data_IF_172240520518
#
_entry.id   IF_172240520518
#
_cell.length_a   1.000
_cell.length_b   1.000
_cell.length_c   1.000
_cell.angle_alpha   90.00
_cell.angle_beta   90.00
_cell.angle_gamma   90.00
#
_symmetry.space_group_name_H-M   'P 1'
#
loop_
_entity.id
_entity.type
_entity.pdbx_description
1 polymer ?
#
# COMPACT_ATOMS: atom_id res chain seq x y z
N UNK A 1 32.45 25.91 8.07
CA UNK A 1 31.04 26.33 7.68
C UNK A 1 30.22 26.16 6.51
N UNK A 2 29.41 25.47 6.90
CA UNK A 2 28.57 24.70 6.12
C UNK A 2 28.26 25.96 5.72
N UNK A 3 27.78 26.10 4.30
CA UNK A 3 27.17 27.51 3.51
C UNK A 3 26.14 27.42 2.78
N UNK A 4 25.59 26.41 2.40
CA UNK A 4 24.04 25.85 2.67
C UNK A 4 24.00 24.65 2.52
N UNK A 5 23.21 24.48 2.84
CA UNK A 5 21.80 23.27 3.12
C UNK A 5 21.00 22.85 2.29
N UNK A 6 21.09 22.14 1.69
CA UNK A 6 19.80 21.89 0.36
C UNK A 6 18.76 21.17 0.51
N UNK A 7 18.02 21.13 -0.07
CA UNK A 7 16.44 20.56 0.47
C UNK A 7 16.38 19.13 0.76
N UNK A 8 17.58 18.04 0.32
CA UNK A 8 17.92 16.84 0.14
C UNK A 8 17.86 16.77 1.73
N UNK A 9 19.31 17.23 1.84
CA UNK A 9 19.80 17.44 3.53
C UNK A 9 19.25 18.13 4.70
N UNK A 10 18.01 18.84 4.49
CA UNK A 10 17.05 19.41 5.05
C UNK A 10 16.13 18.24 5.18
N UNK A 11 15.54 17.31 4.77
CA UNK A 11 14.84 16.46 4.57
C UNK A 11 15.09 15.33 5.82
N UNK A 12 16.65 15.19 5.26
CA UNK A 12 17.16 14.26 5.81
C UNK A 12 17.38 14.63 7.82
N UNK A 13 17.50 15.69 7.99
CA UNK A 13 17.95 16.14 9.02
C UNK A 13 16.68 16.27 10.04
N UNK A 14 15.29 16.57 9.04
CA UNK A 14 14.07 16.65 9.53
C UNK A 14 13.52 15.03 9.67
N UNK A 15 14.25 14.18 9.08
CA UNK A 15 13.83 12.64 9.26
C UNK A 15 14.09 12.15 10.37
N UNK A 16 15.54 12.26 10.45
CA UNK A 16 16.36 11.91 11.35
C UNK A 16 16.11 12.82 13.12
N UNK A 17 15.58 13.95 12.96
CA UNK A 17 15.35 14.58 14.28
C UNK A 17 13.99 13.73 15.02
N UNK A 18 12.81 13.43 13.52
CA UNK A 18 11.79 12.48 14.28
C UNK A 18 11.53 11.42 14.20
N UNK A 19 12.74 10.49 13.52
CA UNK A 19 13.12 9.58 13.98
C UNK A 19 13.30 9.20 15.68
N UNK A 20 14.54 10.23 15.73
CA UNK A 20 14.90 10.55 17.32
C UNK A 20 13.82 10.82 18.54
N UNK A 21 13.17 11.43 17.76
CA UNK A 21 11.76 11.93 19.04
C UNK A 21 10.71 10.44 18.95
N UNK A 22 10.63 10.01 17.64
CA UNK A 22 9.56 8.72 17.70
C UNK A 22 10.35 7.58 18.49
N UNK A 23 11.56 7.27 18.53
CA UNK A 23 12.06 6.12 19.66
C UNK A 23 11.67 6.76 21.35
N UNK A 24 12.14 8.05 21.18
CA UNK A 24 12.05 8.35 22.62
C UNK A 24 10.67 8.23 23.68
N UNK A 25 9.26 8.68 22.12
CA UNK A 25 8.42 8.34 22.59
C UNK A 25 7.55 6.81 22.97
N UNK A 26 8.59 6.27 22.36
CA UNK A 26 8.23 4.70 22.53
C UNK A 26 8.82 4.10 23.57
N UNK A 27 10.18 4.49 23.56
CA UNK A 27 10.61 4.18 25.34
C UNK A 27 10.11 4.79 26.34
N UNK A 28 8.93 5.80 26.69
CA UNK A 28 8.34 6.80 27.26
C UNK A 28 6.93 5.49 27.79
N UNK A 29 6.36 5.17 26.31
CA UNK A 29 5.56 4.55 26.29
C UNK A 29 5.15 2.74 27.33
N UNK A 30 6.81 2.53 27.14
CA UNK A 30 6.71 1.26 27.29
C UNK A 30 6.57 -0.31 26.92
N UNK A 31 7.18 -0.04 25.75
CA UNK A 31 7.06 -1.03 24.73
C UNK A 31 6.81 -2.63 25.20
N UNK A 32 7.58 -3.25 26.64
CA UNK A 32 7.70 -4.12 26.84
C UNK A 32 5.68 -4.72 27.30
N UNK A 33 5.00 -3.98 27.80
CA UNK A 33 3.96 -3.77 27.95
C UNK A 33 2.89 -3.83 26.74
N UNK A 34 3.61 -3.32 25.55
CA UNK A 34 2.82 -3.76 24.26
C UNK A 34 2.93 -5.11 23.88
N UNK A 35 4.41 -5.89 23.95
CA UNK A 35 4.96 -7.26 23.61
C UNK A 35 3.57 -8.17 24.03
N UNK A 36 3.87 -7.82 25.73
CA UNK A 36 3.55 -8.75 26.25
C UNK A 36 1.90 -8.30 26.53
N UNK A 37 0.98 -7.37 25.34
CA UNK A 37 -0.45 -7.65 25.32
C UNK A 37 -0.97 -6.99 26.60
N UNK A 38 -0.06 -5.83 27.97
CA UNK A 38 -0.74 -5.71 28.84
C UNK A 38 -1.27 -4.24 28.73
N UNK A 39 -0.51 -3.24 27.56
CA UNK A 39 -1.24 -1.98 27.14
C UNK A 39 -2.79 -1.58 26.70
N UNK A 40 -3.35 -1.01 27.05
CA UNK A 40 -4.73 -0.63 26.89
C UNK A 40 -4.54 -0.06 24.92
N UNK A 41 -5.69 -0.79 24.41
CA UNK A 41 -5.87 -0.07 22.49
C UNK A 41 -5.56 0.75 22.31
N UNK A 42 -5.56 2.43 22.86
CA UNK A 42 -5.12 3.27 22.60
C UNK A 42 -3.64 3.60 23.06
N UNK A 43 -3.05 2.89 23.39
CA UNK A 43 -1.44 3.14 23.90
C UNK A 43 -0.97 1.99 23.08
N UNK A 44 -2.04 0.96 22.69
CA UNK A 44 -1.49 -0.08 21.64
C UNK A 44 -1.06 0.32 20.29
N UNK A 45 -2.10 0.83 19.90
CA UNK A 45 -2.69 1.77 18.94
C UNK A 45 -1.59 3.06 18.50
N UNK A 46 -0.73 3.78 19.73
CA UNK A 46 0.06 5.01 19.34
C UNK A 46 1.46 4.42 19.18
N UNK A 47 1.82 3.17 20.19
CA UNK A 47 3.37 2.51 20.10
C UNK A 47 3.21 1.58 18.51
N UNK A 48 2.28 0.99 17.55
CA UNK A 48 2.40 0.61 16.93
C UNK A 48 2.32 1.40 15.33
N UNK A 49 1.45 2.85 15.76
CA UNK A 49 2.23 3.88 14.95
C UNK A 49 3.22 4.70 14.57
N UNK A 50 3.94 4.47 16.03
CA UNK A 50 5.50 4.76 16.11
C UNK A 50 6.16 4.13 15.47
N UNK A 51 5.91 2.79 15.32
CA UNK A 51 7.17 2.12 14.72
C UNK A 51 6.93 2.08 13.93
N UNK A 52 5.75 1.65 12.51
CA UNK A 52 5.28 2.12 11.05
C UNK A 52 5.93 3.10 10.72
N UNK A 53 5.80 4.85 11.23
CA UNK A 53 6.43 5.52 11.12
C UNK A 53 8.09 5.62 11.35
N UNK A 54 8.41 4.59 11.54
CA UNK A 54 10.08 4.43 12.16
C UNK A 54 10.78 3.84 10.81
N UNK A 55 10.12 2.55 10.16
CA UNK A 55 10.69 1.63 9.04
C UNK A 55 11.64 1.04 10.03
N UNK A 56 11.34 0.56 10.79
CA UNK A 56 12.93 -0.11 11.50
C UNK A 56 12.10 -1.89 11.83
N UNK A 57 12.19 -2.48 10.75
CA UNK A 57 11.47 -4.03 11.03
C UNK A 57 12.14 -4.95 11.89
N UNK A 58 13.81 -4.41 11.99
CA UNK A 58 14.48 -5.22 12.93
C UNK A 58 14.66 -4.82 14.62
N UNK A 59 14.31 -3.49 15.07
CA UNK A 59 13.87 -3.46 16.18
C UNK A 59 12.87 -4.42 16.96
N UNK A 60 12.17 -4.46 16.28
CA UNK A 60 10.52 -5.19 16.69
C UNK A 60 9.95 -6.44 16.01
N UNK A 61 10.10 -7.27 15.86
CA UNK A 61 9.74 -8.48 15.36
C UNK A 61 8.88 -8.65 15.96
N UNK A 62 7.50 -9.31 14.44
CA UNK A 62 6.27 -9.64 15.36
C UNK A 62 5.39 -8.64 15.77
N UNK A 63 5.92 -7.13 15.51
CA UNK A 63 4.94 -6.20 16.03
C UNK A 63 3.38 -5.86 15.35
N UNK A 64 3.46 -6.53 14.19
CA UNK A 64 1.94 -6.57 13.09
C UNK A 64 1.53 -7.47 13.83
N UNK A 65 1.89 -8.70 14.38
CA UNK A 65 1.38 -10.06 14.88
C UNK A 65 0.59 -9.61 16.17
N UNK A 66 1.55 -8.49 16.91
CA UNK A 66 0.68 -8.29 18.22
C UNK A 66 0.00 -7.46 18.42
N UNK A 67 -0.30 -6.50 17.44
CA UNK A 67 -1.27 -5.10 17.01
C UNK A 67 -2.18 -6.39 16.51
N UNK A 68 -2.21 -7.32 16.05
CA UNK A 68 -3.33 -7.69 15.27
C UNK A 68 -3.87 -9.00 16.35
N UNK A 69 -3.54 -9.51 16.75
CA UNK A 69 -3.85 -9.79 18.84
C UNK A 69 -4.68 -8.75 19.19
N UNK A 70 -3.88 -7.74 19.35
CA UNK A 70 -4.75 -6.61 20.15
C UNK A 70 -6.55 -6.04 19.29
N UNK A 71 -6.00 -5.89 17.85
CA UNK A 71 -7.18 -5.83 17.39
C UNK A 71 -8.53 -6.22 17.57
N UNK A 72 -8.16 -7.96 17.52
CA UNK A 72 -8.63 -9.05 17.09
C UNK A 72 -9.71 -9.05 19.32
N UNK A 73 -8.96 -8.74 20.06
CA UNK A 73 -9.29 -9.04 21.91
C UNK A 73 -10.06 -7.50 21.92
N UNK A 74 -9.91 -6.47 21.26
CA UNK A 74 -10.93 -5.99 21.32
C UNK A 74 -12.12 -5.22 20.63
N UNK A 75 -12.22 -6.65 19.61
CA UNK A 75 -13.21 -6.44 18.76
C UNK A 75 -13.58 -5.82 17.71
N UNK A 76 -11.96 -4.84 17.53
CA UNK A 76 -11.56 -4.35 16.22
C UNK A 76 -11.81 -5.13 14.78
N UNK A 77 -11.22 -6.03 15.24
CA UNK A 77 -11.52 -7.60 13.93
C UNK A 77 -12.22 -8.33 14.58
N UNK A 78 -12.85 -9.39 14.17
CA UNK A 78 -13.14 -10.71 14.42
C UNK A 78 -12.42 -11.44 14.93
N UNK A 79 -12.69 -12.59 14.55
CA UNK A 79 -11.34 -14.08 15.00
C UNK A 79 -11.68 -14.43 13.03
N UNK A 80 -12.80 -14.53 12.41
CA UNK A 80 -13.10 -14.91 11.18
C UNK A 80 -12.06 -13.98 10.22
N UNK A 81 -11.92 -12.55 10.38
CA UNK A 81 -11.18 -11.81 9.79
C UNK A 81 -9.75 -12.07 10.43
N UNK A 82 -9.43 -12.19 10.85
CA UNK A 82 -8.04 -12.46 11.28
C UNK A 82 -7.73 -13.91 10.99
N UNK A 83 -8.73 -14.89 10.57
CA UNK A 83 -7.89 -16.03 10.15
C UNK A 83 -7.82 -16.10 8.48
N UNK A 84 -9.27 -15.19 7.90
CA UNK A 84 -9.03 -14.85 6.12
C UNK A 84 -7.60 -13.63 5.85
N UNK A 85 -7.64 -12.92 7.03
CA UNK A 85 -6.07 -12.22 6.91
C UNK A 85 -4.70 -12.92 7.14
N UNK A 86 -4.62 -13.96 7.71
CA UNK A 86 -3.88 -15.01 7.83
C UNK A 86 -3.50 -16.16 6.77
N UNK A 87 -4.59 -16.22 6.62
CA UNK A 87 -5.07 -17.22 5.10
C UNK A 87 -4.21 -16.66 3.98
N UNK A 88 -4.55 -15.61 3.48
CA UNK A 88 -4.36 -14.97 2.26
C UNK A 88 -2.84 -14.10 2.32
N UNK A 89 -2.75 -13.63 3.78
CA UNK A 89 -0.82 -12.60 3.73
C UNK A 89 -0.20 -13.65 4.38
N UNK A 90 -0.12 -14.69 5.51
CA UNK A 90 0.48 -15.65 5.82
C UNK A 90 0.32 -16.74 5.41
N UNK A 91 -0.24 -17.80 4.69
CA UNK A 91 0.30 -18.75 4.45
C UNK A 91 1.22 -18.69 3.64
N UNK A 92 2.58 -19.18 4.42
CA UNK A 92 3.69 -19.77 3.78
C UNK A 92 3.29 -21.23 3.47
N UNK A 93 2.82 -21.00 2.14
CA UNK A 93 2.74 -22.36 1.00
C UNK A 93 4.15 -21.97 0.44
N UNK A 94 5.46 -22.91 1.52
CA UNK A 94 6.47 -22.98 0.66
C UNK A 94 5.90 -22.97 -0.80
N UNK A 95 6.21 -22.26 -1.79
CA UNK A 95 6.64 -22.16 -2.59
C UNK A 95 7.65 -23.07 -3.43
N UNK A 96 7.81 -23.82 -3.14
CA UNK A 96 9.00 -25.06 -3.43
C UNK A 96 9.35 -24.45 -4.48
N UNK A 97 10.42 -23.65 -4.65
CA UNK A 97 10.56 -23.34 -6.24
C UNK A 97 11.27 -21.94 -6.57
N UNK A 98 11.53 -21.31 -5.20
CA UNK A 98 12.61 -20.06 -5.36
C UNK A 98 13.83 -20.68 -5.12
N UNK A 99 13.98 -20.56 -6.42
CA UNK A 99 15.76 -21.25 -7.27
C UNK A 99 15.60 -21.68 -8.22
N UNK A 100 15.00 -22.20 -9.31
CA UNK A 100 15.27 -22.56 -10.72
C UNK A 100 14.75 -22.02 -11.63
N UNK A 101 15.05 -21.61 -12.98
CA UNK A 101 14.73 -21.25 -14.04
C UNK A 101 12.98 -21.67 -14.47
N UNK A 102 12.05 -20.76 -14.52
CA UNK A 102 10.64 -21.67 -14.95
C UNK A 102 10.62 -21.86 -15.86
N UNK A 103 10.50 -23.31 -16.37
CA UNK A 103 10.70 -23.97 -17.22
C UNK A 103 9.01 -24.72 -17.16
N UNK A 104 8.21 -24.50 -16.48
CA UNK A 104 6.86 -25.09 -16.48
C UNK A 104 5.81 -24.39 -16.26
N UNK A 105 4.71 -24.33 -17.06
CA UNK A 105 3.59 -23.62 -16.82
C UNK A 105 2.43 -23.70 -16.02
N UNK A 106 2.47 -24.88 -15.39
CA UNK A 106 1.65 -25.19 -14.35
C UNK A 106 2.22 -23.99 -12.90
N UNK A 107 3.59 -23.59 -12.88
CA UNK A 107 3.66 -22.68 -11.47
C UNK A 107 2.99 -21.33 -12.08
N UNK A 108 3.12 -20.86 -13.76
CA UNK A 108 2.65 -19.24 -13.77
C UNK A 108 1.75 -19.77 -13.51
N UNK A 109 0.36 -20.93 -13.57
CA UNK A 109 -1.27 -20.63 -12.95
C UNK A 109 -1.02 -20.14 -12.09
N UNK A 110 -0.43 -21.15 -10.58
CA UNK A 110 -0.47 -20.63 -9.18
C UNK A 110 -0.11 -18.84 -8.69
N UNK A 111 1.02 -18.58 -9.90
CA UNK A 111 1.45 -17.08 -9.53
C UNK A 111 0.41 -16.18 -9.71
N UNK A 112 -0.69 -16.47 -11.04
CA UNK A 112 -1.60 -15.98 -10.96
C UNK A 112 -2.79 -15.50 -9.91
N UNK A 113 -3.53 -16.59 -9.63
CA UNK A 113 -4.13 -16.75 -8.84
C UNK A 113 -4.27 -16.53 -7.46
N UNK A 114 -3.04 -15.82 -6.88
CA UNK A 114 -2.03 -15.29 -5.78
C UNK A 114 -2.64 -13.60 -5.63
N UNK A 115 -2.29 -13.65 -6.97
CA UNK A 115 -2.09 -11.79 -6.79
C UNK A 115 -3.64 -11.67 -7.05
N UNK A 116 -4.60 -12.54 -7.87
CA UNK A 116 -6.14 -12.32 -7.85
C UNK A 116 -6.56 -11.72 -6.82
N UNK A 117 -6.55 -13.26 -5.76
CA UNK A 117 -6.83 -13.41 -4.22
C UNK A 117 -6.75 -12.58 -3.67
N UNK A 118 -5.63 -11.63 -3.57
CA UNK A 118 -4.86 -10.72 -2.41
C UNK A 118 -5.56 -9.23 -2.95
N UNK A 119 -5.06 -9.36 -4.77
CA UNK A 119 -5.66 -7.76 -5.19
C UNK A 119 -8.02 -7.68 -4.58
N UNK A 120 -8.62 -8.66 -4.95
CA UNK A 120 -9.63 -8.83 -4.40
C UNK A 120 -10.16 -8.71 -2.71
N UNK A 121 -9.15 -9.39 -1.86
CA UNK A 121 -9.39 -9.16 -1.16
C UNK A 121 -8.99 -7.65 -0.67
N UNK A 122 -7.69 -7.50 -0.88
CA UNK A 122 -7.90 -5.68 -0.90
C UNK A 122 -8.97 -4.70 -0.81
N UNK A 123 -9.41 -5.08 -2.27
CA UNK A 123 -10.37 -3.97 -2.96
C UNK A 123 -11.72 -4.30 -1.82
N UNK A 124 -11.98 -5.62 -1.68
CA UNK A 124 -13.28 -6.20 -0.79
C UNK A 124 -12.79 -5.46 0.63
N UNK A 125 -11.73 -5.46 1.09
CA UNK A 125 -11.36 -4.88 2.78
C UNK A 125 -11.95 -3.24 2.70
N UNK A 126 -11.17 -2.62 1.49
CA UNK A 126 -11.27 -1.44 1.50
C UNK A 126 -12.92 -0.85 1.00
N UNK A 127 -13.45 -1.53 0.22
CA UNK A 127 -14.84 -1.28 0.18
C UNK A 127 -15.93 -1.27 1.33
N UNK A 128 -15.31 -2.10 2.28
CA UNK A 128 -16.39 -2.66 3.40
C UNK A 128 -15.88 -1.20 4.69
N UNK A 129 -14.33 -1.50 4.58
CA UNK A 129 -14.04 0.24 5.45
C UNK A 129 -14.38 1.49 4.55
N UNK A 130 -14.75 1.69 3.18
CA UNK A 130 -15.32 2.85 2.43
C UNK A 130 -16.95 3.01 3.09
N UNK A 131 -17.63 1.85 2.84
CA UNK A 131 -18.73 1.73 3.74
C UNK A 131 -19.21 2.04 4.93
N UNK A 132 -17.92 1.81 5.73
CA UNK A 132 -18.10 1.85 7.37
C UNK A 132 -17.76 3.51 7.27
N UNK A 133 -17.56 3.96 6.55
CA UNK A 133 -17.61 5.84 6.58
C UNK A 133 -18.10 6.18 5.35
N UNK A 134 -19.10 5.66 4.67
CA UNK A 134 -19.38 6.56 3.36
C UNK A 134 -18.60 7.36 2.41
N UNK A 135 -17.66 5.92 2.36
CA UNK A 135 -16.32 7.33 1.38
C UNK A 135 -17.00 5.69 -0.20
N UNK A 136 -16.92 5.98 -0.58
CA UNK A 136 -16.81 5.23 -2.41
C UNK A 136 -15.41 5.15 -2.42
N UNK A 137 -14.91 3.88 -2.77
CA UNK A 137 -13.60 3.01 -2.85
C UNK A 137 -14.21 2.65 -4.72
N UNK A 138 -12.94 2.88 -5.31
CA UNK A 138 -12.40 2.64 -7.11
C UNK A 138 -11.59 1.98 -7.25
N UNK A 139 -11.38 1.15 -7.81
CA UNK A 139 -9.96 0.08 -8.02
C UNK A 139 -10.01 -0.31 -9.48
N UNK A 140 -8.96 0.40 -10.23
CA UNK A 140 -8.88 -0.17 -11.70
C UNK A 140 -7.37 -0.33 -11.85
N UNK A 141 -6.59 -1.01 -12.55
CA UNK A 141 -5.36 -1.02 -13.05
C UNK A 141 -4.90 -0.35 -13.88
N UNK A 142 -3.44 -0.01 -13.61
CA UNK A 142 -2.62 1.03 -14.54
C UNK A 142 -3.28 1.13 -16.06
N UNK A 143 -2.64 -0.45 -16.63
CA UNK A 143 -3.14 -0.93 -17.95
C UNK A 143 -4.45 -0.57 -18.66
N UNK A 144 -5.55 -0.74 -17.93
CA UNK A 144 -6.60 -0.25 -18.13
C UNK A 144 -7.15 0.89 -18.15
N UNK A 145 -6.76 1.65 -16.73
CA UNK A 145 -6.64 3.41 -16.60
C UNK A 145 -6.18 3.83 -18.40
N UNK A 146 -4.74 3.09 -18.67
CA UNK A 146 -4.13 4.22 -19.86
C UNK A 146 -4.72 3.66 -21.32
N UNK A 147 -5.63 2.42 -21.62
CA UNK A 147 -6.14 1.75 -22.68
C UNK A 147 -7.04 2.18 -23.41
N UNK A 148 -8.32 1.80 -21.61
CA UNK A 148 -9.83 1.79 -21.95
C UNK A 148 -10.68 3.35 -22.36
N UNK A 149 -11.52 2.67 -23.09
CA UNK A 149 -12.21 4.05 -23.53
C UNK A 149 -12.91 4.71 -22.22
N UNK A 150 -13.45 6.19 -22.59
CA UNK A 150 -14.06 7.24 -21.72
C UNK A 150 -15.00 6.18 -20.84
N UNK A 151 -15.86 5.27 -21.74
CA UNK A 151 -17.10 4.77 -21.58
C UNK A 151 -16.89 3.46 -20.47
N UNK A 152 -15.60 3.20 -20.21
CA UNK A 152 -15.20 1.67 -19.50
C UNK A 152 -14.59 2.41 -17.94
N UNK A 153 -13.78 3.70 -18.58
CA UNK A 153 -13.32 4.14 -16.80
C UNK A 153 -13.49 5.33 -16.37
N UNK A 154 -13.94 5.46 -15.43
CA UNK A 154 -14.81 6.79 -14.71
C UNK A 154 -13.01 8.13 -14.51
N UNK A 155 -13.14 8.92 -16.28
CA UNK A 155 -12.75 9.86 -15.99
C UNK A 155 -12.25 10.56 -14.90
N UNK A 156 -13.37 11.39 -14.41
CA UNK A 156 -13.48 11.96 -13.22
C UNK A 156 -12.86 11.85 -11.87
N UNK A 157 -12.57 10.33 -11.89
CA UNK A 157 -11.88 9.60 -11.14
C UNK A 157 -9.93 9.48 -11.31
N UNK A 158 -10.70 8.71 -12.62
CA UNK A 158 -8.88 7.80 -13.47
C UNK A 158 -8.25 9.27 -14.07
N UNK A 159 -8.84 10.14 -14.90
CA UNK A 159 -8.27 10.80 -16.05
C UNK A 159 -7.65 11.76 -15.77
N UNK A 160 -6.93 12.09 -14.43
CA UNK A 160 -5.75 12.47 -13.98
C UNK A 160 -4.40 12.02 -14.29
N UNK A 161 -4.82 10.60 -13.84
CA UNK A 161 -3.78 9.77 -13.75
C UNK A 161 -3.79 8.73 -15.05
N UNK A 162 -4.82 8.80 -15.57
CA UNK A 162 -4.48 8.38 -17.28
C UNK A 162 -3.81 9.43 -17.52
N UNK A 163 -3.79 10.60 -17.62
CA UNK A 163 -2.70 12.12 -18.78
C UNK A 163 -1.17 11.78 -17.93
N UNK A 164 -1.11 11.22 -16.71
CA UNK A 164 0.13 10.64 -16.47
C UNK A 164 0.57 9.95 -17.24
N UNK A 165 0.11 8.39 -17.12
CA UNK A 165 0.38 7.01 -17.80
C UNK A 165 0.62 8.04 -19.10
N UNK A 166 0.21 8.26 -20.12
CA UNK A 166 0.13 8.46 -21.41
C UNK A 166 1.59 9.57 -21.35
N UNK A 167 1.56 10.28 -20.58
CA UNK A 167 2.87 11.31 -21.01
C UNK A 167 4.30 10.51 -20.39
N UNK A 168 3.95 9.52 -19.94
CA UNK A 168 5.00 8.73 -19.58
C UNK A 168 5.62 7.74 -21.07
N UNK A 169 4.05 7.34 -21.18
CA UNK A 169 4.80 6.13 -22.15
C UNK A 169 4.73 6.73 -23.57
N UNK A 170 4.25 8.09 -24.03
CA UNK A 170 4.28 8.64 -24.96
C UNK A 170 5.76 10.09 -25.39
N UNK A 171 6.81 9.27 -26.10
CA UNK A 171 7.40 10.31 -26.59
C UNK A 171 7.28 10.63 -28.00
N UNK A 172 6.90 11.61 -28.36
CA UNK A 172 6.90 12.63 -29.77
C UNK A 172 5.43 12.89 -30.38
N UNK A 173 4.42 11.71 -30.72
CA UNK A 173 3.61 11.87 -31.47
C UNK A 173 2.19 12.20 -31.34
N UNK A 174 1.51 13.02 -31.81
CA UNK A 174 0.26 13.13 -31.53
C UNK A 174 -0.60 12.07 -31.38
N UNK A 175 -0.92 11.93 -29.97
CA UNK A 175 -1.68 10.50 -29.18
C UNK A 175 -3.11 10.28 -30.12
N UNK A 176 -3.56 11.24 -31.00
CA UNK A 176 -4.63 10.93 -31.76
C UNK A 176 -4.62 10.57 -32.51
N UNK A 177 -3.98 9.28 -32.62
CA UNK A 177 -4.13 8.10 -33.74
C UNK A 177 -3.74 7.39 -33.02
N UNK A 178 -3.55 6.93 -31.87
CA UNK A 178 -3.13 5.47 -30.93
C UNK A 178 -4.43 4.92 -31.40
N UNK A 179 -4.23 3.37 -31.54
CA UNK A 179 -5.11 2.25 -31.32
C UNK A 179 -5.26 1.77 -29.77
N UNK A 180 -6.02 1.07 -29.37
CA UNK A 180 -5.67 0.36 -28.07
C UNK A 180 -4.52 -0.39 -28.21
N UNK A 181 -4.33 -1.42 -29.12
CA UNK A 181 -3.16 -2.66 -28.98
C UNK A 181 -1.63 -1.33 -29.54
N UNK A 182 -1.71 0.00 -30.09
CA UNK A 182 -0.87 0.79 -29.88
C UNK A 182 -0.42 1.33 -28.00
N UNK A 183 -1.41 1.79 -27.23
CA UNK A 183 -1.14 1.43 -26.50
C UNK A 183 -1.23 0.44 -25.39
N UNK A 184 -1.55 -0.50 -25.58
CA UNK A 184 -0.97 -1.73 -24.97
C UNK A 184 0.61 -1.91 -25.12
N UNK A 185 1.06 -2.30 -26.45
CA UNK A 185 2.81 -2.36 -26.68
C UNK A 185 3.25 -1.12 -26.10
N UNK A 186 3.03 -0.17 -25.86
CA UNK A 186 3.77 1.25 -25.40
C UNK A 186 4.12 0.92 -24.26
N UNK A 187 2.71 0.30 -23.18
CA UNK A 187 2.24 0.32 -21.81
C UNK A 187 3.62 -1.05 -21.43
N UNK A 188 3.51 -1.65 -22.50
CA UNK A 188 4.70 -3.46 -22.30
C UNK A 188 5.97 -3.00 -22.21
N UNK A 189 6.55 -1.86 -23.44
CA UNK A 189 7.58 -1.58 -23.64
C UNK A 189 8.59 -0.72 -22.09
N UNK A 190 7.45 0.05 -22.20
CA UNK A 190 7.91 1.11 -20.88
C UNK A 190 7.68 0.56 -19.07
N UNK A 191 6.69 -0.15 -19.28
CA UNK A 191 6.49 -0.51 -17.83
C UNK A 191 6.64 -2.22 -17.72
N UNK A 192 7.92 -2.35 -16.19
CA UNK A 192 7.73 -3.64 -16.53
C UNK A 192 7.37 -4.28 -15.36
N UNK A 193 6.26 -3.69 -14.92
CA UNK A 193 5.28 -4.30 -13.94
C UNK A 193 4.24 -3.26 -13.86
N UNK A 194 2.82 -4.14 -13.60
CA UNK A 194 1.66 -3.50 -13.44
C UNK A 194 1.52 -3.14 -12.59
N UNK A 195 -0.10 -1.96 -12.01
CA UNK A 195 -0.27 -1.40 -11.11
C UNK A 195 -1.53 -1.45 -10.38
N UNK A 196 -2.48 -1.83 -9.43
CA UNK A 196 -3.99 -1.24 -9.18
C UNK A 196 -3.56 0.08 -8.43
N UNK A 197 -4.70 0.69 -8.93
CA UNK A 197 -4.93 2.49 -8.19
C UNK A 197 -6.35 1.89 -7.58
N UNK A 198 -6.54 2.03 -6.23
CA UNK A 198 -7.27 2.30 -5.20
C UNK A 198 -7.79 3.75 -4.45
N UNK A 199 -9.12 4.11 -4.98
CA UNK A 199 -9.31 5.40 -4.88
C UNK A 199 -10.33 5.65 -4.25
N UNK A 200 -10.11 6.07 -2.58
CA UNK A 200 -11.22 6.52 -1.95
C UNK A 200 -11.32 8.04 -2.55
N UNK A 201 -12.68 8.22 -2.45
CA UNK A 201 -13.44 8.94 -3.56
C UNK A 201 -13.58 9.84 -2.30
N UNK A 202 -13.61 11.24 -2.34
CA UNK A 202 -14.16 12.23 -1.16
C UNK A 202 -13.19 12.78 -0.28
N UNK A 203 -12.27 11.84 0.05
CA UNK A 203 -10.97 11.54 1.41
C UNK A 203 -9.98 11.64 1.25
N UNK A 204 -9.45 12.62 1.23
CA UNK A 204 -8.18 12.52 1.54
C UNK A 204 -7.50 12.66 2.98
N UNK A 205 -6.40 11.76 2.59
CA UNK A 205 -5.73 11.32 4.08
C UNK A 205 -4.64 12.56 4.20
N UNK A 206 -4.36 13.04 5.65
CA UNK A 206 -3.31 13.81 5.84
C UNK A 206 -1.90 13.51 5.76
N UNK A 207 -0.77 14.06 5.58
CA UNK A 207 0.49 13.51 5.82
C UNK A 207 0.88 12.88 6.48
N UNK A 208 0.32 12.35 7.64
CA UNK A 208 1.02 11.74 8.87
C UNK A 208 0.27 10.03 8.20
N UNK A 209 -1.33 9.97 7.79
CA UNK A 209 -1.65 9.06 7.26
C UNK A 209 -1.04 8.68 6.22
N UNK A 210 -0.65 8.86 4.80
CA UNK A 210 -0.08 8.96 3.80
C UNK A 210 0.92 8.39 3.87
N UNK A 211 2.18 8.88 5.15
CA UNK A 211 3.21 8.64 5.53
C UNK A 211 3.65 7.19 6.46
N UNK A 212 2.03 6.81 7.30
CA UNK A 212 1.97 5.72 7.34
C UNK A 212 1.85 4.55 6.74
N UNK A 213 1.23 4.99 5.63
CA UNK A 213 0.30 3.89 4.87
C UNK A 213 1.72 3.41 3.60
N UNK A 214 2.39 4.24 3.42
CA UNK A 214 3.63 4.61 2.41
C UNK A 214 4.74 3.56 3.18
N UNK A 215 4.93 4.03 4.33
CA UNK A 215 5.85 2.92 4.67
C UNK A 215 5.32 1.39 5.06
N UNK A 216 4.60 1.11 4.61
CA UNK A 216 4.15 -0.35 4.77
C UNK A 216 4.15 -0.77 3.35
N UNK A 217 4.90 0.03 2.66
CA UNK A 217 5.45 -0.75 1.47
C UNK A 217 6.93 -0.74 1.16
N UNK A 218 7.42 -1.76 0.56
CA UNK A 218 8.56 -2.16 0.45
C UNK A 218 9.56 -1.43 -0.93
N UNK A 219 10.78 -0.85 -0.37
CA UNK A 219 11.49 0.09 -1.41
C UNK A 219 12.16 -0.24 -2.44
N UNK A 220 11.93 -1.86 -2.84
CA UNK A 220 13.02 -2.41 -3.47
C UNK A 220 12.06 -2.94 -4.83
N UNK A 221 10.73 -2.39 -5.50
CA UNK A 221 10.18 -3.02 -6.52
C UNK A 221 10.98 -2.07 -7.91
N UNK A 222 11.14 -2.99 -8.65
CA UNK A 222 11.78 -2.90 -9.97
C UNK A 222 10.06 -2.80 -10.81
N UNK A 223 10.30 -1.59 -11.53
CA UNK A 223 8.56 -1.60 -12.32
C UNK A 223 7.86 -0.36 -11.54
N UNK A 224 6.87 -0.14 -11.83
CA UNK A 224 5.75 0.56 -10.75
C UNK A 224 6.05 0.95 -9.22
N UNK A 225 6.43 2.14 -8.92
CA UNK A 225 6.76 2.24 -6.98
C UNK A 225 5.07 2.34 -6.68
N UNK A 226 5.17 1.34 -5.56
CA UNK A 226 3.91 1.52 -4.61
C UNK A 226 4.13 3.15 -4.01
N UNK A 227 2.41 3.56 -3.87
CA UNK A 227 3.01 4.93 -3.42
C UNK A 227 1.27 5.65 -3.00
N UNK A 228 1.31 6.44 -2.03
CA UNK A 228 -0.08 7.35 -1.67
C UNK A 228 -0.20 8.48 -1.59
N UNK A 229 -1.27 8.95 -2.38
CA UNK A 229 -1.08 10.66 -2.66
C UNK A 229 -2.19 10.62 -2.28
N UNK A 230 -2.68 12.29 -2.31
CA UNK A 230 -4.20 13.31 -2.35
C UNK A 230 -4.16 13.54 -3.58
N UNK A 231 -4.71 13.91 -4.27
CA UNK A 231 -5.57 14.88 -5.58
C UNK A 231 -7.29 15.43 -5.45
N UNK A 232 -7.26 16.34 -6.10
CA UNK A 232 -8.66 16.67 -6.20
C UNK A 232 -9.95 16.43 -5.07
N UNK A 233 -8.72 16.24 -3.78
CA UNK A 233 -10.23 15.56 -2.88
C UNK A 233 -10.44 14.08 -2.56
N UNK A 234 -9.28 13.36 -3.47
CA UNK A 234 -9.01 12.15 -3.30
C UNK A 234 -8.42 12.08 -3.08
N UNK A 235 -7.98 10.37 -2.39
CA UNK A 235 -6.82 9.74 -1.96
C UNK A 235 -6.39 8.49 -3.01
N UNK A 236 -5.31 8.16 -3.35
CA UNK A 236 -4.81 7.40 -4.38
C UNK A 236 -3.81 6.73 -3.52
N UNK A 237 -3.89 4.96 -3.66
CA UNK A 237 -3.37 4.16 -3.17
C UNK A 237 -3.24 2.94 -4.33
N UNK A 238 -1.72 3.08 -4.69
CA UNK A 238 -1.12 2.67 -5.97
C UNK A 238 -0.34 1.50 -5.25
N UNK A 239 -0.91 0.33 -5.83
CA UNK A 239 0.25 -0.79 -5.16
C UNK A 239 0.64 -1.63 -6.52
N UNK A 240 1.93 -1.63 -6.93
CA UNK A 240 2.29 -2.46 -7.64
C UNK A 240 2.30 -4.24 -7.68
N UNK A 241 2.22 -5.28 -8.45
CA UNK A 241 1.62 -6.17 -8.54
C UNK A 241 2.77 -6.72 -7.97
N UNK A 242 3.88 -6.77 -8.38
CA UNK A 242 4.78 -7.19 -7.03
C UNK A 242 4.56 -6.64 -6.13
N UNK A 243 4.27 -5.76 -5.49
CA UNK A 243 3.64 -5.55 -3.75
C UNK A 243 3.03 -6.80 -3.58
N UNK A 244 1.76 -6.69 -3.87
CA UNK A 244 0.59 -7.49 -3.89
C UNK A 244 0.64 -8.51 -3.48
N UNK A 245 2.19 -9.12 -4.47
CA UNK A 245 2.87 -10.66 -4.03
C UNK A 245 3.59 -11.29 -3.12
N UNK A 246 4.60 -10.20 -3.35
CA UNK A 246 6.08 -10.20 -2.65
C UNK A 246 6.12 -9.14 -1.09
N UNK A 247 5.65 -8.38 -1.10
CA UNK A 247 6.08 -7.47 -0.16
C UNK A 247 4.54 -6.91 0.26
N UNK A 248 3.68 -7.23 0.57
CA UNK A 248 2.15 -6.62 0.97
C UNK A 248 2.13 -7.45 2.17
N UNK A 249 2.34 -6.94 3.72
CA UNK A 249 1.84 -7.87 4.81
C UNK A 249 0.86 -7.08 5.81
N UNK A 250 0.96 -7.65 7.21
CA UNK A 250 -0.37 -7.27 7.72
C UNK A 250 -0.44 -6.00 7.92
N UNK A 251 1.14 -5.25 8.19
CA UNK A 251 1.15 -4.07 8.35
C UNK A 251 0.48 -3.09 7.97
N UNK A 252 -0.08 -2.94 5.92
CA UNK A 252 -0.66 -2.49 5.51
C UNK A 252 -1.97 -2.11 5.58
N UNK A 253 -2.78 -3.66 6.20
CA UNK A 253 -4.66 -3.86 6.44
C UNK A 253 -4.40 -3.15 7.56
N UNK A 254 -3.71 -3.34 8.64
CA UNK A 254 -3.75 -2.92 10.48
C UNK A 254 -3.71 -1.63 10.36
N UNK A 255 -2.84 -0.95 8.95
CA UNK A 255 -2.81 0.98 8.77
C UNK A 255 -3.66 0.89 8.63
N UNK A 256 -4.49 0.88 7.35
CA UNK A 256 -5.50 0.90 7.09
C UNK A 256 -7.00 0.84 7.67
N UNK A 257 -7.06 0.08 8.40
CA UNK A 257 -8.23 -0.40 9.84
C UNK A 257 -7.90 0.87 10.77
N UNK A 258 -6.88 1.43 11.04
CA UNK A 258 -6.13 2.04 12.44
C UNK A 258 -6.44 3.94 11.38
N UNK A 259 -6.53 4.00 10.16
CA UNK A 259 -6.39 5.06 9.15
C UNK A 259 -8.58 5.13 9.15
N UNK A 260 -9.00 4.39 9.04
CA UNK A 260 -10.36 4.63 8.75
C UNK A 260 -11.29 4.51 10.36
N UNK A 261 -10.61 4.18 11.28
CA UNK A 261 -11.10 4.11 12.46
C UNK A 261 -10.87 5.57 13.14
N UNK A 262 -10.17 6.20 12.68
CA UNK A 262 -10.03 7.59 13.12
C UNK A 262 -10.67 8.82 12.33
N UNK A 263 -11.55 8.38 11.32
CA UNK A 263 -12.29 8.99 10.40
C UNK A 263 -13.24 9.45 11.21
N UNK A 264 -14.11 10.70 10.89
CA UNK A 264 -15.18 11.15 12.53
C UNK A 264 -16.46 10.61 11.21
#
# INVERSE_FOLDING_TARGET
MIKYINDGEINKLKRGFYNTLALKKINMLNTDRFINMEADLNVAIKIYKLMAALQFPFCYENCSTIMMKYLVKNNVFTQDEYNEIAEIFYADKEIEGIGMEVENIEESIEYGEYWEERSDYIFKFLKTLGNEKCITVHAESYRDILISDEDFIDLNIFGNLRNLLRDCVSSYESTANYTEEDWDNEYLNIFQDDATAYVLEGYEMNDYEMMLLTNTFNSSDSGVSSEVFTEKGNTYIIISSIQVYEGLGYSFLIILKLIFMSIK
#
